data_IF_993942075479
#
_entry.id   IF_993942075479
#
_cell.length_a   1.000
_cell.length_b   1.000
_cell.length_c   1.000
_cell.angle_alpha   90.00
_cell.angle_beta   90.00
_cell.angle_gamma   90.00
#
_symmetry.space_group_name_H-M   'P 1'
#
loop_
_entity.id
_entity.type
_entity.pdbx_description
1 polymer ?
#
# COMPACT_ATOMS: atom_id res chain seq x y z
N UNK A 1 13.51 35.34 32.13
CA UNK A 1 13.62 35.39 30.81
C UNK A 1 12.96 34.09 30.53
N UNK A 2 11.62 34.26 30.08
CA UNK A 2 10.83 33.42 29.03
C UNK A 2 11.82 33.08 27.68
N UNK A 3 11.44 31.95 27.10
CA UNK A 3 11.10 32.11 25.72
C UNK A 3 10.20 31.16 25.13
N UNK A 4 8.97 31.12 25.45
CA UNK A 4 7.74 30.63 24.41
C UNK A 4 8.44 30.90 22.93
N UNK A 5 8.44 29.53 22.53
CA UNK A 5 8.03 28.89 21.34
C UNK A 5 6.96 28.24 21.00
N UNK A 6 5.73 28.62 21.27
CA UNK A 6 4.72 27.68 20.70
C UNK A 6 5.02 27.29 18.94
N UNK A 7 4.70 26.00 18.68
CA UNK A 7 4.00 25.50 17.54
C UNK A 7 3.19 24.22 17.88
N UNK A 8 2.03 23.82 17.84
CA UNK A 8 1.06 23.32 17.95
C UNK A 8 1.60 22.55 16.83
N UNK A 9 1.84 20.94 16.23
CA UNK A 9 1.11 20.77 15.27
C UNK A 9 0.37 19.53 15.40
N UNK A 10 -0.24 19.47 15.33
CA UNK A 10 -1.67 18.12 15.23
C UNK A 10 -1.16 16.53 15.23
N UNK A 11 -0.77 16.16 16.74
CA UNK A 11 -0.92 14.81 16.47
C UNK A 11 -1.85 14.29 15.91
N UNK A 12 -1.96 13.80 15.03
CA UNK A 12 -2.92 12.78 13.83
C UNK A 12 -2.60 11.35 14.35
N UNK A 13 -3.62 10.84 14.92
CA UNK A 13 -4.21 10.05 15.96
C UNK A 13 -3.16 8.41 15.24
N UNK A 14 -2.23 8.64 14.73
CA UNK A 14 -1.38 7.28 13.90
C UNK A 14 -0.84 6.32 14.76
N UNK A 15 -0.78 6.50 16.10
CA UNK A 15 -0.37 5.22 17.08
C UNK A 15 -0.94 3.63 16.84
N UNK A 16 -2.26 3.77 16.52
CA UNK A 16 -2.61 2.05 16.87
C UNK A 16 -3.20 1.72 15.61
N UNK A 17 -2.68 1.91 14.34
CA UNK A 17 -2.72 1.44 12.74
C UNK A 17 -1.62 0.11 11.93
N UNK A 18 -0.56 0.61 13.02
CA UNK A 18 0.50 -0.35 12.58
C UNK A 18 0.80 -2.15 12.55
N UNK A 19 0.48 -2.13 14.25
CA UNK A 19 0.36 -3.90 14.83
C UNK A 19 -0.64 -3.96 14.17
N UNK A 20 -2.10 -3.72 13.59
CA UNK A 20 -3.17 -3.74 13.05
C UNK A 20 -3.25 -4.05 11.43
N UNK A 21 -2.34 -3.41 11.09
CA UNK A 21 -2.09 -3.56 9.55
C UNK A 21 -1.67 -4.98 8.94
N UNK A 22 -0.69 -5.38 9.94
CA UNK A 22 0.26 -6.85 10.37
C UNK A 22 -0.84 -7.99 10.28
N UNK A 23 -1.95 -8.01 11.42
CA UNK A 23 -2.97 -8.55 11.93
C UNK A 23 -4.04 -8.44 10.57
N UNK A 24 -4.60 -7.77 10.16
CA UNK A 24 -5.48 -7.15 9.38
C UNK A 24 -4.51 -8.26 7.83
N UNK A 25 -3.54 -8.36 7.20
CA UNK A 25 -3.47 -9.06 6.58
C UNK A 25 -2.81 -10.36 6.82
N UNK A 26 -2.95 -11.02 8.10
CA UNK A 26 -2.95 -12.14 8.23
C UNK A 26 -4.27 -13.11 8.22
N UNK A 27 -4.67 -12.54 8.73
CA UNK A 27 -6.24 -12.94 9.26
C UNK A 27 -7.53 -12.60 8.42
N UNK A 28 -7.72 -12.42 7.29
CA UNK A 28 -8.52 -11.64 6.27
C UNK A 28 -9.00 -13.07 5.57
N UNK A 29 -10.30 -13.71 5.41
CA UNK A 29 -11.08 -14.92 4.93
C UNK A 29 -10.07 -14.97 3.35
N UNK A 30 -9.28 -16.13 2.87
CA UNK A 30 -8.88 -16.46 1.40
C UNK A 30 -10.30 -16.88 0.45
N UNK A 31 -11.50 -15.75 0.53
CA UNK A 31 -12.50 -16.17 -0.05
C UNK A 31 -13.35 -14.79 -0.36
N UNK A 32 -12.46 -13.81 -0.51
CA UNK A 32 -13.43 -12.22 -0.65
C UNK A 32 -13.50 -12.37 -2.30
N UNK A 33 -14.98 -12.05 -2.47
CA UNK A 33 -15.81 -12.50 -4.23
C UNK A 33 -15.30 -10.96 -4.71
N UNK A 34 -14.77 -11.60 -5.98
CA UNK A 34 -13.52 -10.32 -7.36
C UNK A 34 -15.08 -9.57 -8.09
N UNK A 35 -15.87 -9.13 -7.39
CA UNK A 35 -17.01 -8.06 -7.73
C UNK A 35 -16.64 -6.34 -7.11
N UNK A 36 -16.05 -6.04 -6.99
CA UNK A 36 -15.26 -4.64 -7.15
C UNK A 36 -15.02 -4.32 -8.69
N UNK A 37 -15.19 -3.16 -8.60
CA UNK A 37 -15.01 -2.38 -10.07
C UNK A 37 -13.27 -2.83 -10.60
N UNK A 38 -13.18 -3.11 -11.97
CA UNK A 38 -12.20 -2.73 -12.93
C UNK A 38 -11.47 -1.69 -12.40
N UNK A 39 -10.46 -1.51 -12.21
CA UNK A 39 -9.73 -0.06 -12.73
C UNK A 39 -9.81 0.46 -13.80
N UNK A 40 -10.42 1.67 -13.96
CA UNK A 40 -10.29 2.79 -15.38
C UNK A 40 -9.38 2.43 -16.09
N UNK A 41 -9.71 2.39 -17.50
CA UNK A 41 -8.78 2.54 -18.31
C UNK A 41 -7.85 3.58 -18.50
N UNK A 42 -8.04 4.59 -18.05
CA UNK A 42 -7.46 6.01 -17.39
C UNK A 42 -6.52 6.30 -16.66
N UNK A 43 -6.76 5.18 -15.47
CA UNK A 43 -6.17 5.11 -14.21
C UNK A 43 -4.88 4.09 -14.76
N UNK A 44 -5.01 3.11 -15.40
CA UNK A 44 -4.17 2.15 -16.13
C UNK A 44 -3.43 2.83 -16.77
N UNK A 45 -3.65 3.91 -17.87
CA UNK A 45 -2.52 4.27 -18.37
C UNK A 45 -2.04 5.55 -17.85
N UNK A 46 -2.82 5.64 -16.49
CA UNK A 46 -1.73 6.40 -15.59
C UNK A 46 -0.56 6.00 -15.16
N UNK A 47 -1.59 4.79 -14.59
CA UNK A 47 0.07 3.74 -13.49
C UNK A 47 1.07 2.80 -14.26
N UNK A 48 1.04 2.50 -15.60
CA UNK A 48 1.37 1.17 -16.64
C UNK A 48 2.64 2.04 -16.59
N UNK A 49 3.12 2.67 -17.37
CA UNK A 49 4.63 3.39 -17.25
C UNK A 49 5.24 3.58 -15.81
N UNK A 50 4.29 3.38 -15.05
CA UNK A 50 5.32 3.33 -13.52
C UNK A 50 5.73 1.99 -13.08
N UNK A 51 4.68 1.07 -13.10
CA UNK A 51 5.36 -0.26 -13.44
C UNK A 51 6.30 -1.06 -14.64
N UNK A 52 6.11 -0.16 -15.46
CA UNK A 52 7.64 -0.35 -16.75
C UNK A 52 8.87 0.11 -16.26
N UNK A 53 9.15 1.59 -15.17
CA UNK A 53 10.26 1.78 -14.60
C UNK A 53 10.89 0.64 -13.76
N UNK A 54 12.21 0.12 -13.79
CA UNK A 54 12.89 -0.54 -13.28
C UNK A 54 14.14 -0.14 -11.99
N UNK A 55 13.47 1.35 -12.05
CA UNK A 55 13.82 1.98 -10.88
C UNK A 55 13.82 1.27 -9.69
N UNK A 56 12.33 1.23 -9.31
CA UNK A 56 11.62 0.62 -8.40
C UNK A 56 12.43 -0.50 -7.54
N UNK A 57 12.56 -1.77 -7.97
CA UNK A 57 12.97 -2.48 -7.39
C UNK A 57 14.05 -3.65 -7.83
N UNK A 58 15.06 -4.22 -8.20
CA UNK A 58 15.37 -5.46 -8.85
C UNK A 58 14.31 -6.49 -9.06
N UNK A 59 14.07 -6.66 -8.31
CA UNK A 59 12.75 -7.63 -8.41
C UNK A 59 11.52 -7.82 -9.24
N UNK A 60 11.42 -5.97 -9.21
CA UNK A 60 9.79 -5.90 -9.85
C UNK A 60 10.61 -5.89 -11.64
N UNK A 61 11.50 -5.27 -11.77
CA UNK A 61 12.27 -5.18 -13.22
C UNK A 61 12.32 -6.58 -14.15
N UNK A 62 12.30 -7.68 -13.49
CA UNK A 62 12.23 -8.79 -14.72
C UNK A 62 10.82 -9.52 -14.36
N UNK A 63 10.19 -9.60 -13.55
CA UNK A 63 8.39 -9.81 -13.03
C UNK A 63 7.26 -9.31 -13.97
N UNK A 64 7.75 -8.01 -14.21
CA UNK A 64 6.42 -7.09 -14.63
C UNK A 64 6.34 -6.94 -15.62
N UNK A 65 6.39 -7.51 -17.06
CA UNK A 65 6.77 -7.39 -18.27
C UNK A 65 5.17 -8.13 -18.54
N UNK A 66 4.56 -8.75 -17.70
CA UNK A 66 3.39 -9.53 -17.44
C UNK A 66 2.01 -8.94 -16.29
N UNK A 67 2.46 -8.21 -15.87
CA UNK A 67 1.55 -7.25 -14.38
C UNK A 67 0.64 -6.88 -15.19
N UNK A 68 -1.20 -7.25 -15.10
CA UNK A 68 -1.80 -6.48 -16.08
C UNK A 68 -2.92 -5.98 -14.48
N UNK A 69 -2.65 -4.40 -14.86
CA UNK A 69 -3.35 -3.75 -14.22
C UNK A 69 -4.87 -3.66 -13.85
N UNK A 70 -5.59 -4.27 -15.50
CA UNK A 70 -6.98 -4.57 -15.55
C UNK A 70 -7.48 -5.28 -14.54
N UNK A 71 -6.69 -6.69 -14.26
CA UNK A 71 -7.18 -7.70 -13.18
C UNK A 71 -7.22 -7.18 -12.05
N UNK A 72 -7.02 -5.69 -11.37
CA UNK A 72 -7.52 -5.01 -10.30
C UNK A 72 -8.51 -5.26 -10.16
N UNK A 73 -9.26 -5.48 -8.80
CA UNK A 73 -10.48 -4.98 -8.31
C UNK A 73 -10.68 -3.41 -7.41
N UNK A 74 -11.50 -2.65 -7.41
CA UNK A 74 -11.45 -1.73 -6.24
C UNK A 74 -12.93 -1.92 -5.95
N UNK A 75 -13.02 -1.49 -4.50
CA UNK A 75 -13.84 -1.66 -3.69
C UNK A 75 -13.81 -0.27 -2.91
N UNK A 76 -15.02 0.43 -2.49
CA UNK A 76 -15.63 1.53 -1.16
C UNK A 76 -15.36 0.80 -0.26
N UNK A 77 -14.71 1.30 1.01
CA UNK A 77 -15.13 0.86 2.11
C UNK A 77 -13.89 -0.40 2.64
N UNK A 78 -13.62 0.07 4.03
CA UNK A 78 -12.53 -1.25 4.57
C UNK A 78 -13.45 -1.79 5.16
N UNK A 79 -13.00 -3.44 4.73
CA UNK A 79 -13.63 -4.51 4.96
C UNK A 79 -13.96 -4.62 6.94
N UNK A 80 -14.75 -5.00 7.22
CA UNK A 80 -15.40 -5.57 8.70
C UNK A 80 -14.44 -5.82 9.97
N UNK A 81 -13.82 -6.83 8.72
CA UNK A 81 -12.84 -8.06 9.62
C UNK A 81 -11.04 -7.36 9.60
N UNK A 82 -10.87 -6.50 8.46
CA UNK A 82 -9.70 -5.29 9.09
C UNK A 82 -9.66 -4.85 10.01
N UNK A 83 -8.68 -4.88 11.17
CA UNK A 83 -8.75 -4.13 12.09
C UNK A 83 -7.81 -2.92 11.69
N UNK A 84 -8.25 -1.56 12.68
CA UNK A 84 -7.19 -0.33 12.46
C UNK A 84 -8.71 0.71 11.27
N UNK A 85 -7.74 1.86 11.17
CA UNK A 85 -8.24 2.36 10.16
C UNK A 85 -7.03 2.99 8.83
N UNK A 86 -6.99 1.87 8.45
CA UNK A 86 -6.30 2.25 6.71
C UNK A 86 -6.68 3.35 6.58
N UNK A 87 -6.17 3.74 5.42
CA UNK A 87 -6.53 4.61 4.36
C UNK A 87 -6.78 3.53 3.11
N UNK A 88 -6.04 2.67 3.04
CA UNK A 88 -6.43 1.76 1.98
C UNK A 88 -5.98 0.00 2.16
N UNK A 89 -6.66 -0.88 1.58
CA UNK A 89 -5.89 -2.44 1.93
C UNK A 89 -6.18 -3.55 0.67
N UNK A 90 -5.11 -4.03 0.70
CA UNK A 90 -4.77 -5.18 -0.68
C UNK A 90 -5.20 -6.68 -0.16
N UNK A 91 -5.82 -7.20 -0.75
CA UNK A 91 -6.44 -8.74 -0.56
C UNK A 91 -6.49 -9.50 -1.77
N UNK A 92 -5.45 -10.44 -2.42
CA UNK A 92 -5.12 -10.91 -3.39
C UNK A 92 -5.30 -9.92 -4.54
N UNK A 93 -6.08 -9.85 -5.88
CA UNK A 93 -6.51 -9.08 -6.63
C UNK A 93 -7.50 -7.89 -5.92
N UNK A 94 -7.93 -7.74 -4.84
CA UNK A 94 -9.03 -6.52 -4.63
C UNK A 94 -8.25 -5.34 -3.68
N UNK A 95 -8.22 -4.41 -4.02
CA UNK A 95 -7.95 -3.06 -3.19
C UNK A 95 -9.19 -2.18 -2.61
N UNK A 96 -9.07 -1.96 -1.23
CA UNK A 96 -10.36 -1.65 -0.59
C UNK A 96 -9.46 -0.27 -0.06
N UNK A 97 -10.36 1.23 -0.35
CA UNK A 97 -10.66 1.95 0.09
C UNK A 97 -11.04 2.88 1.00
N UNK A 98 -10.88 3.31 2.19
CA UNK A 98 -11.55 4.02 2.86
C UNK A 98 -12.51 5.30 2.47
N UNK A 99 -13.79 5.48 2.90
CA UNK A 99 -14.33 6.24 1.90
C UNK A 99 -13.19 7.67 1.60
N UNK A 100 -13.08 8.04 0.35
CA UNK A 100 -12.42 9.73 -0.18
C UNK A 100 -11.16 9.25 -0.41
N UNK A 101 -10.60 7.75 -0.08
CA UNK A 101 -9.38 7.48 -0.28
C UNK A 101 -8.79 7.19 -1.71
N UNK A 102 -9.78 6.45 -2.45
CA UNK A 102 -10.07 6.58 -3.56
C UNK A 102 -9.58 7.39 -4.39
N UNK A 103 -8.60 8.57 -4.88
CA UNK A 103 -8.36 9.34 -5.68
C UNK A 103 -7.31 9.25 -7.17
N UNK A 104 -8.08 8.71 -8.07
CA UNK A 104 -7.20 8.97 -9.27
C UNK A 104 -6.41 9.98 -10.13
N UNK A 105 -7.20 11.46 -9.17
CA UNK A 105 -6.73 12.86 -9.70
C UNK A 105 -6.08 13.67 -9.08
N UNK A 106 -4.96 12.88 -8.46
CA UNK A 106 -4.29 13.66 -7.18
C UNK A 106 -3.12 13.07 -7.58
N UNK A 107 -1.67 13.59 -7.02
CA UNK A 107 -0.25 12.52 -7.43
C UNK A 107 -0.49 12.25 -6.70
N UNK A 108 -0.46 12.43 -4.88
CA UNK A 108 -0.82 11.32 -3.65
C UNK A 108 -1.80 9.89 -3.97
N UNK A 109 -3.08 10.13 -4.48
CA UNK A 109 -4.18 9.03 -4.74
C UNK A 109 -3.61 8.14 -5.76
N UNK A 110 -2.83 8.93 -6.71
CA UNK A 110 -2.42 7.45 -7.66
C UNK A 110 -0.93 6.97 -7.31
N UNK A 111 -0.93 7.79 -6.40
CA UNK A 111 0.65 7.04 -5.41
C UNK A 111 0.34 5.98 -4.40
N UNK A 112 -0.92 6.16 -3.88
CA UNK A 112 -2.03 5.30 -3.09
C UNK A 112 -2.05 3.86 -3.97
N UNK A 113 -2.90 4.08 -5.61
CA UNK A 113 -3.17 3.11 -6.04
C UNK A 113 -2.18 2.79 -6.21
N UNK A 114 -1.19 3.04 -6.47
CA UNK A 114 0.32 2.69 -7.12
C UNK A 114 1.38 1.35 -6.01
N UNK A 115 0.89 1.99 -4.73
CA UNK A 115 1.21 1.12 -3.39
C UNK A 115 0.48 0.08 -3.39
N UNK A 116 -0.85 0.02 -3.45
CA UNK A 116 -1.72 -1.16 -3.25
C UNK A 116 -1.70 -2.18 -4.36
N UNK A 117 -1.40 -1.53 -5.79
CA UNK A 117 -1.00 -2.08 -6.76
C UNK A 117 0.23 -3.48 -6.51
N UNK A 118 1.07 -2.25 -6.40
CA UNK A 118 2.31 -3.42 -5.64
C UNK A 118 1.91 -4.53 -4.97
N UNK A 119 1.15 -4.14 -3.89
CA UNK A 119 1.01 -5.38 -3.01
C UNK A 119 0.09 -6.53 -3.71
N UNK A 120 -0.77 -6.28 -5.00
CA UNK A 120 -1.34 -7.21 -5.63
C UNK A 120 -0.55 -8.13 -6.29
N UNK A 121 0.42 -7.11 -7.11
CA UNK A 121 1.47 -7.99 -7.61
C UNK A 121 2.15 -8.70 -6.58
N UNK A 122 2.93 -8.63 -5.49
CA UNK A 122 3.69 -8.85 -4.50
C UNK A 122 2.34 -10.50 -3.97
N UNK A 123 1.28 -10.14 -4.39
CA UNK A 123 0.46 -11.27 -3.90
C UNK A 123 0.24 -12.63 -4.66
N UNK A 124 0.69 -11.92 -6.44
CA UNK A 124 0.39 -12.86 -7.09
C UNK A 124 1.75 -13.87 -7.56
N UNK A 125 3.02 -13.05 -7.06
CA UNK A 125 4.10 -13.56 -6.93
C UNK A 125 4.56 -14.67 -6.37
N UNK A 126 3.89 -14.28 -4.64
CA UNK A 126 4.54 -15.30 -3.39
C UNK A 126 3.72 -16.04 -2.85
N UNK A 127 2.27 -15.83 -4.08
CA UNK A 127 0.67 -16.04 -3.33
C UNK A 127 0.09 -15.77 -2.05
N UNK A 128 -0.88 -16.22 -1.75
CA UNK A 128 -1.33 -15.54 -0.63
C UNK A 128 -1.01 -16.22 1.03
N UNK A 129 -0.89 -17.44 0.42
CA UNK A 129 -0.07 -18.15 1.85
C UNK A 129 1.05 -17.16 2.28
N UNK A 130 1.79 -17.17 0.85
CA UNK A 130 3.50 -17.02 1.01
C UNK A 130 3.76 -15.81 1.57
N UNK A 131 3.36 -14.78 0.97
CA UNK A 131 3.12 -13.14 1.50
C UNK A 131 3.08 -13.39 2.84
N UNK A 132 1.89 -13.79 3.23
CA UNK A 132 1.22 -13.39 4.65
C UNK A 132 1.95 -13.84 5.64
N UNK A 133 2.75 -14.87 5.57
CA UNK A 133 3.71 -15.67 6.21
C UNK A 133 5.00 -14.84 5.84
N UNK A 134 5.65 -14.38 4.68
CA UNK A 134 6.48 -13.73 5.20
C UNK A 134 6.35 -12.60 5.92
N UNK A 135 5.04 -11.79 5.91
CA UNK A 135 4.65 -10.61 6.34
C UNK A 135 4.71 -9.98 7.81
N UNK A 136 4.20 -11.63 8.67
CA UNK A 136 4.06 -11.98 9.61
C UNK A 136 5.51 -12.47 10.24
N UNK A 137 6.20 -12.98 9.89
CA UNK A 137 7.55 -13.66 10.22
C UNK A 137 8.43 -12.10 9.71
N UNK A 138 8.45 -11.44 9.10
CA UNK A 138 9.27 -9.94 8.93
C UNK A 138 8.71 -8.93 10.13
N UNK A 139 7.29 -9.02 10.33
CA UNK A 139 6.88 -8.30 11.31
C UNK A 139 7.58 -9.01 13.03
N UNK A 140 7.44 -9.78 12.96
CA UNK A 140 7.44 -10.52 14.42
C UNK A 140 9.06 -10.25 14.41
N UNK A 141 10.12 -10.49 13.87
CA UNK A 141 11.22 -10.66 13.81
C UNK A 141 12.09 -8.89 14.07
N UNK A 142 11.41 -8.22 13.46
CA UNK A 142 11.25 -6.73 13.25
C UNK A 142 11.10 -5.88 14.90
N UNK A 143 10.11 -6.50 15.45
CA UNK A 143 9.49 -6.69 17.06
C UNK A 143 10.57 -7.16 18.16
N UNK A 144 10.97 -8.61 17.34
CA UNK A 144 12.10 -8.98 18.14
C UNK A 144 13.39 -8.50 18.47
N UNK A 145 13.36 -7.44 17.72
CA UNK A 145 15.02 -6.82 17.93
C UNK A 145 14.67 -5.24 18.03
N UNK A 146 13.50 -4.99 19.16
CA UNK A 146 13.13 -4.03 19.79
C UNK A 146 12.62 -2.97 18.74
N UNK A 147 12.05 -3.38 17.57
CA UNK A 147 11.45 -2.31 16.97
C UNK A 147 10.41 -1.83 17.47
N UNK A 148 9.69 -0.41 17.20
CA UNK A 148 8.67 -0.09 17.64
C UNK A 148 7.26 -0.53 16.71
N UNK A 149 6.44 -0.80 17.31
CA UNK A 149 5.16 -1.26 16.27
C UNK A 149 4.91 -0.50 14.72
N UNK A 150 5.30 0.66 14.80
CA UNK A 150 5.09 1.36 13.24
C UNK A 150 6.60 0.83 12.46
N UNK A 151 7.25 1.03 13.23
CA UNK A 151 8.95 0.98 12.99
C UNK A 151 8.94 -0.51 12.46
N UNK A 152 8.44 -1.44 13.35
CA UNK A 152 8.40 -2.40 12.57
C UNK A 152 7.55 -3.38 11.42
N UNK A 153 6.38 -2.63 11.20
CA UNK A 153 5.75 -2.56 10.12
C UNK A 153 6.49 -2.00 8.54
N UNK A 154 6.54 -1.04 9.12
CA UNK A 154 7.62 0.24 7.77
C UNK A 154 8.97 -0.96 7.80
N UNK A 155 9.18 -1.64 8.00
CA UNK A 155 10.67 -2.36 7.87
C UNK A 155 10.54 -3.75 7.43
N UNK A 156 9.43 -4.37 7.17
CA UNK A 156 8.80 -5.02 6.45
C UNK A 156 9.10 -5.30 4.88
N UNK A 157 9.83 -5.61 4.32
CA UNK A 157 10.26 -5.53 2.91
C UNK A 157 9.52 -5.23 1.59
N UNK A 158 8.38 -5.69 1.71
CA UNK A 158 6.92 -5.77 1.33
C UNK A 158 6.38 -4.20 1.26
N UNK A 159 6.12 -3.80 2.67
CA UNK A 159 6.47 -2.19 2.65
C UNK A 159 7.20 -1.22 2.16
N UNK A 160 8.42 -1.78 2.79
CA UNK A 160 9.19 -0.66 1.88
C UNK A 160 9.55 -0.43 0.33
N UNK A 161 9.32 -1.20 -0.42
CA UNK A 161 9.35 -0.81 -1.79
C UNK A 161 7.61 -0.25 -2.37
N UNK A 162 6.53 -0.80 -1.41
CA UNK A 162 5.26 -0.17 -1.25
C UNK A 162 5.35 1.33 -1.80
N UNK A 163 6.11 1.76 -0.11
CA UNK A 163 6.75 3.37 -0.10
C UNK A 163 7.11 3.67 -0.94
N UNK A 164 8.45 3.16 -1.33
CA UNK A 164 9.52 3.41 -2.21
C UNK A 164 8.58 3.63 -4.09
N UNK A 165 7.86 2.95 -4.13
CA UNK A 165 7.35 2.84 -5.46
C UNK A 165 6.03 4.03 -5.22
N UNK A 166 5.27 4.08 -4.21
CA UNK A 166 5.01 5.32 -3.87
C UNK A 166 5.16 6.60 -4.04
N UNK A 167 6.14 6.84 -3.23
CA UNK A 167 7.15 8.04 -3.28
C UNK A 167 7.73 8.28 -4.72
N UNK A 168 7.95 7.52 -5.65
CA UNK A 168 8.38 7.34 -6.84
C UNK A 168 7.34 8.16 -7.70
N UNK A 169 6.36 7.64 -7.80
CA UNK A 169 5.15 7.98 -8.44
C UNK A 169 4.74 9.08 -8.13
N UNK A 170 4.67 9.64 -6.64
CA UNK A 170 4.55 10.92 -6.53
C UNK A 170 5.25 12.11 -6.96
N UNK A 171 6.44 12.04 -6.73
CA UNK A 171 7.54 12.61 -7.22
C UNK A 171 7.89 12.49 -8.38
N UNK A 172 7.37 11.90 -9.66
CA UNK A 172 7.16 12.24 -10.82
C UNK A 172 5.89 12.63 -11.54
N UNK A 173 4.76 12.46 -10.40
CA UNK A 173 3.75 13.42 -11.11
C UNK A 173 4.00 14.82 -10.61
N UNK A 174 3.98 15.20 -9.91
CA UNK A 174 4.35 16.51 -8.72
C UNK A 174 5.12 17.12 -9.70
N UNK A 175 6.07 16.35 -10.64
CA UNK A 175 7.05 17.17 -11.38
C UNK A 175 6.43 17.55 -12.64
N UNK A 176 5.45 16.39 -13.47
CA UNK A 176 4.78 16.94 -14.57
C UNK A 176 3.35 17.92 -14.21
N UNK A 177 3.55 18.33 -12.89
CA UNK A 177 2.37 19.29 -12.50
C UNK A 177 1.05 18.75 -12.44
N UNK A 178 0.74 17.50 -11.88
CA UNK A 178 -0.16 16.92 -11.28
C UNK A 178 -0.43 17.36 -9.60
N UNK A 179 -1.60 17.73 -9.67
CA UNK A 179 -2.06 18.14 -8.16
C UNK A 179 -1.66 17.20 -7.03
#
# INVERSE_FOLDING_TARGET
HQLVLSSAHKEGNFANGASTAAFAYAFSSAAQQDRGEPLSDETVEKLGPFFEESEISPFVGEFLEDFDLTDIRIHEGIPWYVRGNPDAYTSGRNIYFAPGKFDPNTASGLALIGHEALHVYQYQEHGAIGMRVQYVSDYLGNRMDGMAPYEAYRAIPFEQDAFRFQAHIEDQLIRRGFP
#
